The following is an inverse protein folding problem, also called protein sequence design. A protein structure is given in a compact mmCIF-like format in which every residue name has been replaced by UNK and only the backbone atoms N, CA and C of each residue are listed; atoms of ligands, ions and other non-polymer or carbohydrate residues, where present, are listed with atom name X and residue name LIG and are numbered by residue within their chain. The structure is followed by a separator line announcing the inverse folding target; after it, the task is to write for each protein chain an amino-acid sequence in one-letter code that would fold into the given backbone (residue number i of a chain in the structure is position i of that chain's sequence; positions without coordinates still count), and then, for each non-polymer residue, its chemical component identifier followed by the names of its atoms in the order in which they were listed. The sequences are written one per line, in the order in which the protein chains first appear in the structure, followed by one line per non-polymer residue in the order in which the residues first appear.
data_IF_135741678681
#
_entry.id   IF_135741678681
#
_cell.length_a   1.000
_cell.length_b   1.000
_cell.length_c   1.000
_cell.angle_alpha   90.00
_cell.angle_beta   90.00
_cell.angle_gamma   90.00
#
_symmetry.space_group_name_H-M   'P 1'
#
loop_
_entity.id
_entity.type
_entity.pdbx_description
1 polymer ?
#
# COMPACT_ATOMS: atom_id res chain seq x y z
N UNK A 1 14.24 10.12 9.64
CA UNK A 1 12.90 9.63 9.82
C UNK A 1 12.39 10.46 11.24
N UNK A 2 12.74 10.11 12.01
CA UNK A 2 12.13 10.67 13.23
C UNK A 2 13.26 11.87 13.84
N UNK A 3 12.78 13.23 15.02
CA UNK A 3 13.63 14.02 15.94
C UNK A 3 13.59 13.75 17.14
N UNK A 4 13.68 14.34 18.36
CA UNK A 4 13.58 14.76 19.30
C UNK A 4 12.46 15.07 19.20
N UNK A 5 11.50 15.66 20.34
CA UNK A 5 10.54 16.50 20.23
C UNK A 5 10.15 17.17 21.51
N UNK A 6 9.49 18.54 21.38
CA UNK A 6 9.20 19.09 22.78
C UNK A 6 7.17 19.16 22.38
N UNK A 7 7.25 18.44 21.80
CA UNK A 7 5.48 19.10 21.31
C UNK A 7 4.57 18.23 22.95
N UNK A 8 3.42 19.15 22.95
CA UNK A 8 2.64 18.87 23.75
C UNK A 8 2.01 17.00 23.59
N UNK A 9 1.93 17.32 22.48
CA UNK A 9 1.32 15.58 21.92
C UNK A 9 2.43 14.51 22.28
N UNK A 10 1.85 13.44 22.46
CA UNK A 10 2.75 12.01 22.69
C UNK A 10 1.70 10.90 22.73
N UNK A 11 1.75 10.04 21.82
CA UNK A 11 1.14 9.04 21.50
C UNK A 11 2.22 8.01 22.45
N UNK A 12 1.59 6.48 22.84
CA UNK A 12 2.60 5.48 23.29
C UNK A 12 3.15 4.39 22.08
N UNK A 13 4.33 3.77 22.35
CA UNK A 13 4.72 2.62 21.49
C UNK A 13 4.59 1.71 21.46
N UNK A 14 4.10 0.72 21.13
CA UNK A 14 4.27 -1.16 21.08
C UNK A 14 5.19 -1.54 19.93
N UNK A 15 5.69 -2.36 20.92
CA UNK A 15 6.62 -3.20 20.22
C UNK A 15 6.05 -4.88 19.84
N UNK A 16 5.86 -4.96 18.03
CA UNK A 16 5.29 -6.00 17.77
C UNK A 16 6.29 -6.75 17.00
N UNK A 17 6.23 -7.99 17.14
CA UNK A 17 7.46 -9.30 16.45
C UNK A 17 6.82 -9.37 15.37
N UNK A 18 8.11 -9.44 14.73
CA UNK A 18 7.88 -9.74 12.83
C UNK A 18 7.93 -11.28 12.86
N UNK A 19 7.89 -11.87 11.97
CA UNK A 19 7.50 -12.99 11.38
C UNK A 19 9.26 -13.83 11.43
N UNK A 20 10.36 -12.74 10.50
CA UNK A 20 11.57 -12.97 10.80
C UNK A 20 12.42 -12.66 11.93
N UNK A 21 11.46 -12.48 13.25
CA UNK A 21 12.38 -12.29 14.67
C UNK A 21 12.42 -11.37 14.41
N UNK A 22 12.76 -10.06 13.91
CA UNK A 22 12.49 -8.84 14.44
C UNK A 22 11.71 -7.97 14.74
N UNK A 23 11.97 -7.25 15.20
CA UNK A 23 10.49 -5.71 16.38
C UNK A 23 9.96 -5.23 15.24
N UNK A 24 9.35 -4.53 15.51
CA UNK A 24 8.50 -3.26 14.52
C UNK A 24 7.87 -2.39 15.71
N UNK A 25 8.21 -1.40 15.66
CA UNK A 25 7.77 0.14 16.43
C UNK A 25 6.45 0.33 15.58
N UNK A 26 5.07 0.36 16.67
CA UNK A 26 4.06 0.78 15.93
C UNK A 26 3.76 1.91 17.36
N UNK A 27 3.55 2.97 16.73
CA UNK A 27 2.72 3.93 17.61
C UNK A 27 1.44 4.04 17.49
N UNK A 28 0.63 4.33 18.97
CA UNK A 28 -0.97 3.95 18.98
C UNK A 28 -1.30 4.86 18.64
N UNK A 29 -1.54 5.49 17.94
CA UNK A 29 -2.19 7.06 16.83
C UNK A 29 -3.72 6.95 16.81
N UNK A 30 -4.39 5.70 17.72
CA UNK A 30 -6.01 5.72 17.74
C UNK A 30 -6.49 7.00 18.10
N UNK A 31 -6.07 7.61 19.17
CA UNK A 31 -6.43 8.92 19.92
C UNK A 31 -6.34 10.07 18.57
N UNK A 32 -5.43 9.94 18.26
CA UNK A 32 -5.32 11.28 16.97
C UNK A 32 -6.18 10.81 16.01
N UNK A 33 -6.58 9.71 15.37
CA UNK A 33 -6.78 9.59 14.63
C UNK A 33 -8.39 9.79 14.88
N UNK A 34 -8.75 9.55 15.85
CA UNK A 34 -10.18 9.84 16.29
C UNK A 34 -10.60 11.47 16.54
N UNK A 35 -9.79 12.27 16.76
CA UNK A 35 -9.21 13.73 16.55
C UNK A 35 -9.30 14.04 14.90
N UNK A 36 -8.61 13.33 13.80
CA UNK A 36 -9.09 13.94 12.44
C UNK A 36 -9.76 13.93 11.73
N UNK A 37 -10.15 14.45 11.12
CA UNK A 37 -10.98 15.13 9.69
C UNK A 37 -10.48 13.77 8.59
N UNK A 38 -11.65 12.58 8.66
CA UNK A 38 -11.02 11.68 8.02
C UNK A 38 -11.18 12.05 5.92
N UNK A 39 -10.21 11.46 5.30
CA UNK A 39 -10.34 12.03 4.12
C UNK A 39 -10.86 10.68 3.56
N UNK A 40 -11.94 10.54 2.93
CA UNK A 40 -12.77 9.79 2.18
C UNK A 40 -12.33 9.99 0.73
N UNK A 41 -10.71 9.34 0.38
CA UNK A 41 -10.34 9.03 -1.04
C UNK A 41 -10.94 7.73 -1.67
N UNK A 42 -11.59 7.96 -3.08
CA UNK A 42 -11.48 6.90 -3.80
C UNK A 42 -10.61 6.11 -3.84
N UNK A 43 -10.61 4.76 -3.42
CA UNK A 43 -9.80 3.93 -4.07
C UNK A 43 -10.33 3.29 -5.00
N UNK A 44 -9.29 2.73 -5.87
CA UNK A 44 -9.24 1.85 -7.18
C UNK A 44 -10.39 0.60 -6.88
N UNK A 45 -11.62 0.42 -7.49
CA UNK A 45 -12.11 -0.65 -7.19
C UNK A 45 -11.61 -1.71 -8.37
N UNK A 46 -11.60 -2.79 -8.02
CA UNK A 46 -11.04 -4.38 -8.17
C UNK A 46 -11.41 -4.24 -9.77
N UNK A 47 -13.50 -3.92 -10.47
CA UNK A 47 -13.90 -3.92 -11.64
C UNK A 47 -13.15 -2.92 -12.84
N UNK A 48 -13.01 -1.77 -12.38
CA UNK A 48 -12.12 -0.82 -12.91
C UNK A 48 -10.97 -0.85 -13.33
N UNK A 49 -9.98 -2.22 -12.51
CA UNK A 49 -8.78 -2.75 -12.36
C UNK A 49 -8.43 -3.57 -13.64
N UNK A 50 -10.02 -4.45 -14.03
CA UNK A 50 -10.22 -5.55 -15.25
C UNK A 50 -10.14 -5.04 -16.11
N UNK A 51 -11.02 -3.80 -16.81
CA UNK A 51 -11.19 -3.24 -17.86
C UNK A 51 -10.02 -3.17 -18.34
N UNK A 52 -8.56 -2.24 -17.85
CA UNK A 52 -7.61 -1.77 -17.82
C UNK A 52 -6.40 -2.30 -18.45
N UNK A 53 -6.64 -3.99 -17.79
CA UNK A 53 -5.64 -4.66 -18.05
C UNK A 53 -5.64 -6.03 -19.77
N UNK A 54 -7.19 -5.23 -20.18
CA UNK A 54 -7.57 -6.36 -21.09
C UNK A 54 -6.67 -5.83 -22.14
N UNK A 55 -6.05 -7.27 -22.66
CA UNK A 55 -5.15 -7.72 -23.83
C UNK A 55 -3.85 -7.47 -23.42
N UNK A 56 -3.45 -7.32 -21.97
CA UNK A 56 -1.95 -6.96 -21.64
C UNK A 56 -1.48 -8.78 -20.84
N UNK A 57 -0.34 -8.49 -21.45
CA UNK A 57 0.35 -10.24 -21.71
C UNK A 57 1.81 -10.14 -21.05
N UNK A 58 2.58 -9.22 -20.27
CA UNK A 58 3.80 -8.82 -20.02
C UNK A 58 3.02 -8.28 -18.37
N UNK A 59 3.37 -8.41 -17.50
CA UNK A 59 3.27 -7.28 -16.12
C UNK A 59 4.39 -7.59 -15.18
N UNK A 60 4.82 -6.28 -14.76
CA UNK A 60 5.39 -6.03 -13.26
C UNK A 60 5.62 -5.34 -12.44
N UNK A 61 5.59 -5.90 -11.06
CA UNK A 61 5.29 -5.48 -9.89
C UNK A 61 6.41 -4.99 -9.08
N UNK A 62 6.09 -3.77 -8.76
CA UNK A 62 6.89 -2.98 -7.99
C UNK A 62 6.83 -2.26 -6.48
N UNK A 63 7.72 -2.93 -5.77
CA UNK A 63 6.52 -2.30 -3.74
C UNK A 63 7.90 -1.53 -3.58
N UNK A 64 7.07 -0.47 -3.27
CA UNK A 64 7.63 0.98 -2.68
C UNK A 64 8.23 0.80 -1.05
N UNK A 65 9.64 1.06 -0.80
CA UNK A 65 10.22 0.81 0.56
C UNK A 65 9.42 1.54 1.32
N UNK A 66 9.02 0.72 2.14
CA UNK A 66 8.31 1.66 3.86
C UNK A 66 7.16 2.71 2.74
N UNK A 67 6.50 2.10 1.73
CA UNK A 67 6.09 3.84 0.97
C UNK A 67 5.94 5.16 1.85
N UNK A 68 5.03 5.10 3.14
CA UNK A 68 4.69 6.28 3.99
C UNK A 68 5.51 6.73 4.06
N UNK A 69 7.02 6.33 4.85
CA UNK A 69 7.90 6.96 5.33
C UNK A 69 8.51 7.76 4.06
N UNK A 70 8.31 7.69 2.85
CA UNK A 70 8.87 8.54 1.75
C UNK A 70 8.77 9.76 1.50
N UNK A 71 7.23 9.88 2.35
CA UNK A 71 6.47 11.28 2.58
C UNK A 71 6.30 12.11 3.09
N UNK A 72 7.04 13.38 3.11
CA UNK A 72 7.00 14.10 4.68
C UNK A 72 5.80 14.78 4.88
N UNK A 73 5.99 14.96 6.56
CA UNK A 73 4.24 15.05 6.63
C UNK A 73 4.84 17.00 6.94
N UNK A 74 4.00 17.79 6.44
CA UNK A 74 3.69 18.97 6.94
C UNK A 74 4.24 19.55 7.75
N UNK A 75 4.95 20.73 7.96
CA UNK A 75 5.87 20.83 9.28
C UNK A 75 4.72 21.35 10.03
N UNK A 76 3.48 21.82 9.86
CA UNK A 76 2.84 22.34 10.88
C UNK A 76 2.03 20.99 11.70
N UNK A 77 1.95 19.80 11.20
CA UNK A 77 1.49 18.84 11.60
C UNK A 77 2.27 17.41 12.20
N UNK A 78 3.74 18.15 11.98
CA UNK A 78 4.48 17.32 12.59
C UNK A 78 4.63 16.83 13.83
N UNK A 79 4.27 18.19 15.01
CA UNK A 79 4.14 18.01 16.44
C UNK A 79 3.00 17.22 16.87
N UNK A 80 2.30 16.95 15.97
CA UNK A 80 1.06 15.87 15.96
C UNK A 80 1.35 14.49 15.83
N UNK A 81 2.53 14.22 15.16
CA UNK A 81 3.09 12.77 15.52
C UNK A 81 3.97 12.40 16.78
N UNK A 82 4.08 12.86 17.37
CA UNK A 82 4.67 12.69 18.35
C UNK A 82 4.62 11.58 19.44
N UNK A 83 5.30 11.23 19.47
CA UNK A 83 5.31 9.24 20.48
C UNK A 83 6.52 9.40 21.32
N UNK A 84 6.20 8.79 22.83
CA UNK A 84 6.78 8.34 23.64
C UNK A 84 7.35 7.31 23.88
N UNK A 85 8.70 6.82 24.11
CA UNK A 85 9.34 5.75 24.21
C UNK A 85 10.14 6.10 25.71
N UNK A 86 10.31 4.81 26.53
CA UNK A 86 10.85 5.06 27.88
C UNK A 86 11.73 5.98 28.28
N UNK A 87 12.32 6.05 26.96
CA UNK A 87 14.26 6.89 27.32
C UNK A 87 14.10 8.23 26.06
N UNK A 88 12.97 8.74 25.72
CA UNK A 88 12.77 9.85 24.72
C UNK A 88 11.32 10.38 24.14
N UNK A 89 11.27 11.34 23.73
CA UNK A 89 10.08 11.68 23.13
C UNK A 89 10.53 12.47 21.72
N UNK A 90 9.88 11.81 20.46
CA UNK A 90 10.50 11.79 19.23
C UNK A 90 8.63 12.58 18.68
N UNK A 91 9.09 12.70 17.29
CA UNK A 91 8.10 13.36 16.13
C UNK A 91 8.64 12.46 15.37
N UNK A 92 7.96 12.24 14.34
CA UNK A 92 7.74 11.93 13.10
C UNK A 92 7.77 13.05 11.60
N UNK A 93 9.30 13.37 10.94
CA UNK A 93 9.23 14.11 9.71
C UNK A 93 8.93 13.35 8.70
N UNK A 94 8.44 12.58 8.44
CA UNK A 94 7.91 11.69 7.69
C UNK A 94 6.70 10.76 7.89
N UNK A 95 5.48 10.56 6.87
CA UNK A 95 4.47 10.13 7.28
C UNK A 95 4.53 8.77 8.04
N UNK A 96 4.24 8.54 9.26
CA UNK A 96 4.04 7.43 10.24
C UNK A 96 2.96 6.17 9.45
N UNK A 97 2.81 5.22 9.66
CA UNK A 97 1.94 4.24 9.34
C UNK A 97 0.75 4.15 9.84
N UNK A 98 0.82 4.75 11.24
CA UNK A 98 -0.74 4.43 12.28
C UNK A 98 -1.77 5.77 11.91
N UNK A 99 -1.07 6.66 10.91
CA UNK A 99 -2.31 7.97 10.98
C UNK A 99 -3.06 7.42 9.93
N UNK A 100 -4.32 7.77 10.14
CA UNK A 100 -5.68 7.74 9.09
C UNK A 100 -5.82 7.92 7.55
N UNK A 101 -4.93 8.67 7.73
CA UNK A 101 -5.18 9.64 6.20
C UNK A 101 -4.09 9.12 5.25
N UNK A 102 -2.93 8.64 5.79
CA UNK A 102 -1.72 7.98 5.36
C UNK A 102 -1.84 7.31 3.88
N UNK A 103 -2.53 6.19 3.81
CA UNK A 103 -3.34 5.96 2.74
C UNK A 103 -3.98 6.88 1.26
N UNK A 104 -4.74 7.59 1.98
CA UNK A 104 -5.72 8.38 1.14
C UNK A 104 -4.42 9.60 0.64
N UNK A 105 -3.60 10.15 1.46
CA UNK A 105 -2.71 10.66 0.87
C UNK A 105 -1.44 10.00 -0.07
N UNK A 106 -1.22 9.18 0.23
CA UNK A 106 0.02 8.17 -0.58
C UNK A 106 -0.87 8.17 -2.08
N UNK A 107 -1.83 7.49 -2.19
CA UNK A 107 -2.65 7.16 -3.33
C UNK A 107 -2.99 8.85 -4.44
N UNK A 108 -3.69 9.66 -3.31
CA UNK A 108 -3.68 11.35 -4.10
C UNK A 108 -2.23 11.58 -4.73
N UNK A 109 -1.13 11.20 -4.04
CA UNK A 109 0.50 11.77 -4.50
C UNK A 109 0.91 10.86 -5.68
N UNK A 110 1.15 9.78 -5.70
CA UNK A 110 0.91 8.37 -6.70
C UNK A 110 0.14 9.19 -7.79
N UNK A 111 -1.35 8.91 -7.75
CA UNK A 111 -2.17 9.29 -8.52
C UNK A 111 -1.68 10.57 -9.50
N UNK A 112 -0.79 11.44 -9.00
CA UNK A 112 -0.49 12.77 -9.23
C UNK A 112 0.79 12.41 -10.29
N UNK A 113 1.99 11.89 -9.90
CA UNK A 113 2.95 11.70 -10.39
C UNK A 113 2.70 10.48 -11.42
N UNK A 114 2.25 9.52 -11.17
CA UNK A 114 1.57 8.87 -12.27
C UNK A 114 0.73 9.05 -13.10
N UNK A 115 0.24 10.35 -13.19
CA UNK A 115 -1.21 10.62 -13.89
C UNK A 115 -1.19 10.39 -15.49
N UNK A 116 -0.22 10.47 -16.35
CA UNK A 116 0.06 10.51 -17.89
C UNK A 116 0.40 8.85 -17.99
N UNK A 117 0.34 8.10 -16.99
CA UNK A 117 0.31 6.45 -17.48
C UNK A 117 -0.92 5.60 -16.54
N UNK A 118 -1.43 6.12 -15.47
CA UNK A 118 -3.03 5.82 -14.97
C UNK A 118 -3.83 5.21 -16.46
N UNK A 119 -4.58 4.18 -16.21
CA UNK A 119 -5.26 3.92 -17.15
C UNK A 119 -4.88 3.08 -18.56
N UNK A 120 -3.43 3.29 -18.69
CA UNK A 120 -3.00 2.57 -20.06
C UNK A 120 -1.67 1.99 -20.01
N UNK A 121 -1.22 1.98 -18.88
CA UNK A 121 -0.31 0.80 -18.36
C UNK A 121 0.19 0.84 -17.61
N UNK A 122 0.21 1.50 -16.06
CA UNK A 122 0.28 1.83 -14.80
C UNK A 122 -1.22 1.37 -13.84
N UNK A 123 -0.75 0.53 -13.12
CA UNK A 123 -2.02 1.03 -11.90
C UNK A 123 -0.95 1.10 -10.60
N UNK A 124 -1.75 2.06 -9.94
CA UNK A 124 -1.07 2.03 -8.45
C UNK A 124 -1.90 1.66 -7.23
N UNK A 125 -1.52 0.76 -6.40
CA UNK A 125 -2.49 0.80 -4.99
C UNK A 125 -1.55 0.28 -4.28
N UNK A 126 -1.85 1.66 -3.06
CA UNK A 126 -0.68 1.72 -2.08
C UNK A 126 0.68 2.19 -2.39
N UNK A 127 1.08 0.82 -2.05
CA UNK A 127 3.34 0.95 -1.89
C UNK A 127 3.42 0.11 -3.86
N UNK A 128 1.62 -0.56 -3.86
CA UNK A 128 2.94 -1.50 -4.98
C UNK A 128 2.01 -0.68 -6.46
N UNK A 129 3.00 -1.00 -7.11
CA UNK A 129 2.91 -0.43 -8.65
C UNK A 129 3.06 -1.92 -9.58
N UNK A 130 1.64 -2.27 -10.36
CA UNK A 130 1.35 -2.71 -11.33
C UNK A 130 1.93 -2.25 -12.62
N UNK A 131 3.08 -2.58 -13.58
CA UNK A 131 2.84 -2.12 -15.34
C UNK A 131 2.46 -3.27 -15.67
N UNK A 132 1.79 -2.62 -16.80
CA UNK A 132 1.24 -3.91 -17.38
C UNK A 132 1.51 -3.36 -18.86
N UNK A 133 1.24 -4.54 -20.23
CA UNK A 133 1.92 -4.63 -21.38
C UNK A 133 1.62 -5.54 -22.66
N UNK A 134 1.19 -4.77 -23.83
CA UNK A 134 0.92 -6.15 -24.59
C UNK A 134 2.10 -6.86 -25.03
N UNK A 135 3.09 -6.28 -25.16
CA UNK A 135 4.55 -6.73 -25.97
C UNK A 135 5.94 -6.86 -24.92
N UNK A 136 6.71 -7.54 -25.10
CA UNK A 136 7.77 -7.51 -24.35
C UNK A 136 8.53 -5.98 -24.62
N UNK A 137 8.47 -5.25 -25.75
CA UNK A 137 8.99 -4.17 -26.22
C UNK A 137 8.45 -2.66 -25.61
N UNK A 138 7.16 -2.85 -25.99
CA UNK A 138 6.21 -1.87 -25.13
C UNK A 138 6.62 -2.15 -23.88
N UNK A 139 6.86 -3.30 -22.62
CA UNK A 139 6.94 -2.91 -21.48
C UNK A 139 8.21 -2.46 -21.31
N UNK A 140 9.54 -2.94 -21.87
CA UNK A 140 10.96 -2.04 -21.67
C UNK A 140 10.87 -0.91 -21.71
N UNK A 141 10.41 -0.16 -22.66
CA UNK A 141 9.81 0.99 -22.37
C UNK A 141 8.85 1.87 -20.92
N UNK A 142 7.27 1.03 -21.07
CA UNK A 142 6.57 1.22 -19.92
C UNK A 142 7.70 1.57 -18.59
N UNK A 143 8.50 0.52 -18.49
CA UNK A 143 9.58 -0.05 -17.38
C UNK A 143 10.23 1.05 -17.01
N UNK A 144 10.65 1.80 -18.40
CA UNK A 144 11.95 2.87 -18.40
C UNK A 144 11.07 4.25 -17.75
N UNK A 145 9.80 4.51 -18.64
CA UNK A 145 9.70 5.88 -17.86
C UNK A 145 8.79 5.17 -16.59
N UNK A 146 8.55 4.29 -16.15
CA UNK A 146 7.70 4.42 -14.50
C UNK A 146 9.39 4.48 -14.02
N UNK A 147 10.36 3.91 -13.97
CA UNK A 147 11.50 3.79 -12.82
C UNK A 147 12.13 5.41 -13.24
N UNK A 148 11.94 5.63 -14.28
CA UNK A 148 12.37 7.53 -14.46
C UNK A 148 11.53 8.05 -13.46
N UNK A 149 10.08 8.29 -13.56
CA UNK A 149 9.17 8.59 -12.98
C UNK A 149 9.81 8.90 -11.07
N UNK A 150 10.09 7.06 -11.05
CA UNK A 150 10.24 7.22 -9.43
C UNK A 150 12.41 7.50 -8.64
N UNK A 151 12.53 7.80 -9.94
CA UNK A 151 14.10 8.50 -9.69
C UNK A 151 13.91 9.59 -9.56
N UNK A 152 13.00 10.72 -10.40
CA UNK A 152 12.88 11.96 -10.42
C UNK A 152 11.82 12.29 -9.38
N UNK A 153 11.01 11.78 -8.77
CA UNK A 153 10.05 11.77 -7.46
C UNK A 153 11.36 11.22 -6.19
N UNK A 154 12.77 10.47 -6.33
CA UNK A 154 12.82 9.93 -4.96
C UNK A 154 12.64 8.95 -4.01
N UNK A 155 11.53 8.31 -5.38
CA UNK A 155 11.06 7.14 -4.76
C UNK A 155 11.92 6.03 -4.35
N UNK A 156 12.03 5.45 -3.65
CA UNK A 156 12.96 4.36 -3.07
C UNK A 156 11.77 2.58 -3.78
N UNK A 157 12.19 1.52 -4.00
CA UNK A 157 11.21 0.29 -4.28
C UNK A 157 12.29 -0.58 -3.37
N UNK A 158 11.57 -1.29 -3.25
CA UNK A 158 12.49 -2.55 -2.17
C UNK A 158 12.86 -3.95 -2.93
N UNK A 159 13.98 -4.14 -4.11
CA UNK A 159 14.17 -4.48 -5.28
C UNK A 159 13.97 -6.49 -5.01
N UNK A 160 13.80 -6.63 -3.35
CA UNK A 160 14.03 -7.98 -3.26
C UNK A 160 12.44 -8.63 -3.18
N UNK A 161 11.69 -7.39 -2.92
CA UNK A 161 10.30 -7.84 -3.57
C UNK A 161 9.26 -7.56 -4.51
N UNK A 162 10.09 -6.62 -5.73
CA UNK A 162 9.81 -6.31 -7.23
C UNK A 162 9.74 -7.57 -7.96
N UNK A 163 9.48 -7.96 -8.70
CA UNK A 163 8.71 -8.52 -9.67
C UNK A 163 8.57 -8.24 -11.51
N UNK A 164 9.62 -8.55 -12.36
CA UNK A 164 9.70 -8.09 -13.40
C UNK A 164 9.22 -9.37 -14.54
N UNK A 165 9.02 -8.66 -15.36
CA UNK A 165 9.04 -9.75 -16.61
C UNK A 165 7.94 -10.90 -16.48
N UNK A 166 7.04 -10.84 -16.04
CA UNK A 166 6.00 -12.32 -15.30
C UNK A 166 5.01 -11.64 -16.79
N UNK A 167 4.65 -13.48 -16.86
CA UNK A 167 3.27 -13.83 -18.06
C UNK A 167 1.93 -13.78 -16.63
N UNK A 168 2.75 -13.73 -15.44
CA UNK A 168 1.07 -14.07 -14.45
C UNK A 168 1.53 -13.08 -12.96
N UNK A 169 0.54 -12.81 -12.27
CA UNK A 169 1.28 -11.75 -11.77
C UNK A 169 0.46 -12.02 -10.48
N UNK A 170 -0.13 -12.25 -9.51
CA UNK A 170 -0.58 -11.40 -8.46
C UNK A 170 -0.60 -10.62 -7.92
N UNK A 171 -1.94 -9.61 -7.85
CA UNK A 171 -2.09 -8.30 -7.41
C UNK A 171 -3.65 -7.90 -6.74
N UNK A 172 -3.67 -7.37 -5.56
CA UNK A 172 -5.30 -7.36 -4.78
C UNK A 172 -5.78 -8.49 -4.37
N UNK A 173 -4.89 -9.47 -4.26
CA UNK A 173 -5.74 -10.88 -4.37
C UNK A 173 -5.93 -11.25 -5.16
N UNK A 174 -6.22 -11.07 -6.26
CA UNK A 174 -6.65 -11.82 -7.76
C UNK A 174 -4.87 -11.94 -8.70
N UNK A 175 -5.12 -13.36 -9.39
CA UNK A 175 -3.98 -13.74 -10.34
C UNK A 175 -4.31 -12.84 -11.58
N UNK A 176 -3.42 -11.79 -11.94
CA UNK A 176 -3.57 -11.45 -13.58
C UNK A 176 -2.98 -12.08 -14.52
N UNK A 177 -3.17 -12.25 -15.64
CA UNK A 177 -2.50 -13.28 -16.85
C UNK A 177 -3.47 -12.76 -18.17
N UNK A 178 -3.04 -13.35 -19.36
CA UNK A 178 -3.05 -12.56 -20.21
C UNK A 178 -4.36 -13.72 -21.00
N UNK A 179 -5.11 -14.40 -20.19
CA UNK A 179 -6.26 -14.58 -20.22
C UNK A 179 -7.61 -14.53 -19.28
N UNK A 180 -6.67 -13.40 -18.62
CA UNK A 180 -7.59 -12.48 -17.57
C UNK A 180 -7.37 -12.42 -16.07
N UNK A 181 -8.11 -12.46 -15.47
CA UNK A 181 -8.08 -12.30 -14.12
C UNK A 181 -8.76 -13.26 -13.35
N UNK A 182 -8.05 -14.31 -12.36
CA UNK A 182 -8.62 -15.64 -11.71
C UNK A 182 -8.76 -14.51 -10.22
N UNK A 183 -9.67 -15.01 -9.36
CA UNK A 183 -9.21 -15.21 -7.64
C UNK A 183 -8.30 -16.06 -7.97
N UNK A 184 -7.40 -15.77 -6.85
CA UNK A 184 -5.92 -16.53 -5.93
C UNK A 184 -6.81 -17.70 -5.10
N UNK A 185 -6.05 -19.13 -6.00
CA UNK A 185 -6.72 -20.24 -5.26
C UNK A 185 -6.46 -19.98 -3.87
N UNK A 186 -5.19 -19.74 -3.33
CA UNK A 186 -5.21 -19.73 -2.27
C UNK A 186 -6.32 -18.99 -1.27
N UNK A 187 -6.95 -17.70 -1.65
CA UNK A 187 -8.05 -17.18 -1.24
C UNK A 187 -9.31 -17.65 -1.28
N UNK A 188 -9.55 -18.92 -2.31
CA UNK A 188 -10.35 -19.59 -2.36
C UNK A 188 -10.45 -20.75 -1.69
N UNK A 189 -8.87 -21.12 -1.35
CA UNK A 189 -8.74 -22.46 -0.08
C UNK A 189 -9.64 -21.76 1.06
N UNK A 190 -8.77 -20.62 1.47
CA UNK A 190 -9.44 -20.55 2.69
C UNK A 190 -10.56 -19.91 3.25
N UNK A 191 -11.19 -19.52 1.96
CA UNK A 191 -12.84 -19.48 2.31
C UNK A 191 -13.39 -21.18 2.20
N UNK A 192 -13.10 -22.15 1.25
CA UNK A 192 -13.67 -23.54 1.81
C UNK A 192 -13.25 -23.83 2.79
N UNK A 193 -11.86 -24.29 3.42
CA UNK A 193 -11.31 -24.80 4.79
C UNK A 193 -12.05 -23.53 6.03
N UNK A 194 -13.07 -22.64 5.89
CA UNK A 194 -12.99 -21.90 6.72
C UNK A 194 -14.51 -22.19 7.90
N UNK A 195 -13.66 -22.42 8.81
CA UNK A 195 -14.65 -23.31 9.77
C UNK A 195 -15.61 -22.66 10.31
N UNK A 196 -17.20 -23.44 10.81
CA UNK A 196 -18.63 -22.50 10.42
C UNK A 196 -18.46 -21.53 11.35
N UNK A 197 -18.46 -20.30 11.47
CA UNK A 197 -18.36 -19.30 12.59
C UNK A 197 -19.62 -19.31 13.51
N UNK A 198 -18.65 -18.86 14.80
CA UNK A 198 -20.48 -19.30 16.03
C UNK A 198 -20.47 -18.14 16.27
N UNK A 199 -19.49 -16.87 16.47
CA UNK A 199 -19.57 -15.34 17.33
C UNK A 199 -19.75 -14.55 15.91
N UNK A 200 -20.53 -13.69 16.24
CA UNK A 200 -20.93 -12.31 15.49
C UNK A 200 -19.84 -11.51 14.95
N UNK A 201 -19.01 -11.68 15.84
CA UNK A 201 -17.25 -11.08 15.32
C UNK A 201 -17.21 -11.78 13.93
N UNK A 202 -16.83 -12.85 13.88
CA UNK A 202 -16.81 -14.19 13.29
C UNK A 202 -17.57 -14.09 11.23
N UNK A 203 -18.55 -14.50 11.79
CA UNK A 203 -19.92 -14.04 11.03
C UNK A 203 -19.53 -12.62 10.39
N UNK A 204 -19.40 -11.49 10.51
CA UNK A 204 -18.98 -10.16 9.71
C UNK A 204 -17.77 -10.70 9.14
N UNK A 205 -16.63 -10.96 9.66
CA UNK A 205 -15.25 -11.61 8.90
C UNK A 205 -15.31 -12.08 7.91
N UNK A 206 -16.40 -13.01 8.00
CA UNK A 206 -16.23 -14.01 7.00
C UNK A 206 -17.22 -13.14 5.54
N UNK A 207 -18.17 -12.62 6.30
CA UNK A 207 -19.29 -11.67 5.04
C UNK A 207 -18.35 -11.04 4.35
N UNK A 208 -17.62 -10.37 5.27
CA UNK A 208 -16.29 -8.84 4.43
C UNK A 208 -15.24 -10.06 3.66
N UNK A 209 -14.88 -10.97 4.10
CA UNK A 209 -14.08 -11.60 3.03
C UNK A 209 -14.89 -11.96 2.12
N UNK A 210 -15.64 -12.94 1.96
CA UNK A 210 -16.10 -13.05 0.76
C UNK A 210 -17.54 -12.14 0.15
N UNK A 211 -17.59 -10.87 0.48
CA UNK A 211 -18.05 -10.15 -0.21
C UNK A 211 -17.24 -9.37 -1.03
N UNK A 212 -15.82 -9.61 -1.24
CA UNK A 212 -14.67 -9.11 -1.71
C UNK A 212 -14.78 -9.99 -2.70
N UNK A 213 -14.91 -11.13 -2.78
CA UNK A 213 -14.37 -12.07 -4.06
C UNK A 213 -15.55 -12.29 -4.75
#
# INVERSE_FOLDING_TARGET
MVRPSVSPWGAPVLLVKKKDGGARLCVDNRQLNKLTIKNKYPLLRIDDLMDQLRGASVFSKIDLRSGYHQIRVKESDIPKTAFRTRYGHYEYVVMPFSVTNAPAVFMNYMNKIFRSFLDRFVVVFIDDILVYSRSLEDHHEHLRLVLEVLRERQLYAKLSKCKFWLSEVKFLGHVISAEGIAVDPAKVEVVSQWERPRTATEIRSFVGLAGYY
#
